data_IF_457591464531
#
_entry.id   IF_457591464531
#
_cell.length_a   1.000
_cell.length_b   1.000
_cell.length_c   1.000
_cell.angle_alpha   90.00
_cell.angle_beta   90.00
_cell.angle_gamma   90.00
#
_symmetry.space_group_name_H-M   'P 1'
#
loop_
_entity.id
_entity.type
_entity.pdbx_description
1 polymer ?
#
# COMPACT_ATOMS: atom_id res chain seq x y z
N UNK A 1 12.32 11.29 -18.08
CA UNK A 1 11.06 12.36 -17.95
C UNK A 1 10.62 12.04 -16.46
N UNK A 2 10.32 14.00 -16.21
CA UNK A 2 9.82 13.84 -14.66
C UNK A 2 8.28 13.71 -14.61
N UNK A 3 7.43 13.03 -14.08
CA UNK A 3 6.28 12.73 -13.96
C UNK A 3 5.45 14.04 -13.18
N UNK A 4 4.45 14.72 -13.77
CA UNK A 4 3.86 15.59 -13.32
C UNK A 4 3.19 15.68 -11.74
N UNK A 5 3.86 16.18 -10.86
CA UNK A 5 2.86 16.08 -9.78
C UNK A 5 1.52 16.22 -9.70
N UNK A 6 0.71 15.19 -9.26
CA UNK A 6 -0.40 15.53 -9.06
C UNK A 6 -1.13 16.21 -7.88
N UNK A 7 -1.74 17.31 -7.72
CA UNK A 7 -2.56 18.11 -6.68
C UNK A 7 -3.85 17.88 -6.64
N UNK A 8 -4.54 18.43 -5.51
CA UNK A 8 -5.71 17.96 -4.96
C UNK A 8 -6.76 18.39 -6.29
N UNK A 9 -6.12 19.62 -6.93
CA UNK A 9 -6.85 19.92 -7.96
C UNK A 9 -6.90 18.99 -9.70
N UNK A 10 -6.46 17.98 -9.73
CA UNK A 10 -6.09 17.37 -10.45
C UNK A 10 -6.50 15.84 -10.33
N UNK A 11 -6.91 15.36 -9.11
CA UNK A 11 -7.95 14.35 -8.67
C UNK A 11 -9.09 14.26 -8.36
N UNK A 12 -10.25 12.89 -8.62
CA UNK A 12 -11.43 13.28 -8.43
C UNK A 12 -11.57 11.82 -8.57
N UNK A 13 -13.52 11.70 -8.22
CA UNK A 13 -13.73 10.52 -7.48
C UNK A 13 -13.30 9.63 -8.52
N UNK A 14 -13.04 8.17 -8.56
CA UNK A 14 -12.92 7.27 -9.75
C UNK A 14 -11.40 7.30 -10.64
N UNK A 15 -10.74 8.21 -10.02
CA UNK A 15 -9.00 7.99 -10.36
C UNK A 15 -8.54 6.61 -10.29
N UNK A 16 -7.50 6.40 -11.29
CA UNK A 16 -7.18 4.90 -10.78
C UNK A 16 -6.06 4.89 -10.99
N UNK A 17 -5.10 4.36 -10.45
CA UNK A 17 -3.69 3.63 -10.71
C UNK A 17 -3.22 2.46 -10.55
N UNK A 18 -2.07 1.99 -11.36
CA UNK A 18 -1.11 0.55 -11.14
C UNK A 18 -0.06 0.89 -10.94
N UNK A 19 0.70 0.13 -9.57
CA UNK A 19 2.03 0.42 -9.78
C UNK A 19 2.50 -0.11 -10.73
N UNK A 20 4.06 -0.16 -10.55
CA UNK A 20 4.88 -1.59 -10.48
C UNK A 20 4.74 -2.76 -9.95
N UNK A 21 5.89 -3.04 -10.37
CA UNK A 21 5.79 -4.80 -9.66
C UNK A 21 6.90 -4.94 -7.88
N UNK A 22 6.40 -5.96 -7.43
CA UNK A 22 7.75 -6.20 -6.20
C UNK A 22 7.60 -7.90 -5.96
N UNK A 23 8.59 -9.02 -6.11
CA UNK A 23 8.62 -10.12 -5.99
C UNK A 23 9.48 -9.96 -4.40
N UNK A 24 8.37 -10.99 -3.74
CA UNK A 24 9.05 -11.02 -2.68
C UNK A 24 9.68 -12.63 -2.27
N UNK A 25 10.56 -12.68 -1.43
CA UNK A 25 11.12 -13.76 -1.42
C UNK A 25 11.43 -14.44 0.01
N UNK A 26 11.75 -16.02 0.24
CA UNK A 26 11.22 -16.51 2.01
C UNK A 26 12.36 -15.51 2.79
N UNK A 27 13.52 -15.22 1.80
CA UNK A 27 14.72 -14.38 3.08
C UNK A 27 14.27 -13.40 3.52
N UNK A 28 13.53 -12.63 2.77
CA UNK A 28 12.77 -11.13 3.26
C UNK A 28 11.85 -11.14 4.37
N UNK A 29 11.10 -12.36 3.64
CA UNK A 29 10.09 -12.63 4.55
C UNK A 29 10.51 -12.78 6.78
N UNK A 30 11.98 -13.77 6.24
CA UNK A 30 12.05 -14.48 7.81
C UNK A 30 12.72 -12.93 8.35
N UNK A 31 13.57 -12.18 7.11
CA UNK A 31 14.70 -11.06 8.07
C UNK A 31 13.31 -10.22 8.86
N UNK A 32 12.37 -9.24 7.78
CA UNK A 32 11.34 -8.65 8.20
C UNK A 32 10.61 -9.30 9.30
N UNK A 33 10.56 -10.23 9.86
CA UNK A 33 9.93 -11.15 10.94
C UNK A 33 10.36 -10.95 12.22
N UNK A 34 11.84 -11.58 11.49
CA UNK A 34 12.53 -11.78 12.70
C UNK A 34 12.92 -10.20 13.37
N UNK A 35 13.09 -9.05 12.20
CA UNK A 35 13.10 -7.61 12.94
C UNK A 35 11.86 -6.84 13.60
N UNK A 36 10.84 -7.56 13.47
CA UNK A 36 9.41 -6.54 13.28
C UNK A 36 8.14 -7.56 14.19
N UNK A 37 8.30 -8.77 14.07
CA UNK A 37 7.05 -9.64 13.85
C UNK A 37 7.52 -11.33 13.95
N UNK A 38 8.27 -11.42 15.08
CA UNK A 38 8.96 -12.58 15.21
C UNK A 38 8.34 -13.83 15.58
N UNK A 39 7.05 -13.95 14.84
CA UNK A 39 6.29 -15.28 15.05
C UNK A 39 6.28 -16.58 14.53
N UNK A 40 6.13 -17.97 14.63
CA UNK A 40 6.99 -18.82 13.98
C UNK A 40 6.47 -19.15 12.93
N UNK A 41 4.90 -19.01 12.21
CA UNK A 41 4.92 -19.01 11.07
C UNK A 41 5.29 -17.76 10.10
N UNK A 42 5.84 -17.04 10.28
CA UNK A 42 6.91 -15.94 9.50
C UNK A 42 8.38 -16.48 9.53
N UNK A 43 8.85 -17.60 9.88
CA UNK A 43 9.67 -17.82 10.62
C UNK A 43 10.29 -18.73 10.27
N UNK A 44 9.45 -19.87 10.55
CA UNK A 44 10.09 -21.38 10.28
C UNK A 44 8.95 -21.91 9.44
N UNK A 45 9.52 -22.57 8.39
CA UNK A 45 8.48 -23.21 7.43
C UNK A 45 7.47 -24.65 8.42
N UNK A 46 8.39 -25.20 9.29
CA UNK A 46 7.62 -26.51 9.82
C UNK A 46 6.70 -25.94 10.95
N UNK A 47 7.43 -25.14 11.38
CA UNK A 47 6.02 -24.22 12.15
C UNK A 47 4.58 -23.35 11.72
N UNK A 48 5.07 -22.91 10.34
CA UNK A 48 4.31 -22.41 9.35
C UNK A 48 3.21 -23.55 8.97
N UNK A 49 3.80 -24.72 8.92
CA UNK A 49 2.74 -25.97 8.54
C UNK A 49 1.77 -26.19 9.08
N UNK A 50 2.10 -25.71 10.32
CA UNK A 50 1.05 -26.38 11.70
C UNK A 50 0.55 -25.35 12.21
N UNK A 51 0.38 -23.70 11.61
CA UNK A 51 -0.33 -22.96 11.43
C UNK A 51 -1.78 -22.41 11.25
N UNK A 52 -2.68 -21.88 10.95
CA UNK A 52 -3.58 -21.20 10.58
C UNK A 52 -3.23 -21.18 9.08
N UNK A 53 -2.07 -20.68 8.79
CA UNK A 53 -1.71 -20.21 7.41
C UNK A 53 -1.04 -21.06 6.42
N UNK A 54 -1.13 -22.41 7.14
CA UNK A 54 -0.26 -23.66 6.57
C UNK A 54 0.98 -23.62 5.33
N UNK A 55 1.67 -22.64 5.86
CA UNK A 55 2.75 -22.72 5.42
C UNK A 55 3.07 -21.08 5.55
N UNK A 56 4.73 -20.99 5.46
CA UNK A 56 5.39 -19.57 5.50
C UNK A 56 4.85 -18.97 4.56
N UNK A 57 4.28 -17.74 5.51
CA UNK A 57 3.25 -16.56 5.38
C UNK A 57 3.91 -15.17 5.52
N UNK A 58 4.04 -14.02 4.86
CA UNK A 58 4.86 -12.30 5.42
C UNK A 58 3.83 -12.27 6.35
N UNK A 59 4.01 -11.42 7.01
CA UNK A 59 3.91 -10.52 7.98
C UNK A 59 3.05 -9.27 7.62
N UNK A 60 1.27 -9.45 7.48
CA UNK A 60 1.09 -7.86 7.35
C UNK A 60 1.55 -6.90 7.54
N UNK A 61 2.30 -6.28 8.24
CA UNK A 61 2.90 -5.44 8.34
C UNK A 61 3.89 -5.27 7.24
N UNK A 62 4.61 -6.39 6.82
CA UNK A 62 5.76 -6.47 6.00
C UNK A 62 4.77 -6.46 4.41
N UNK A 63 4.08 -6.42 4.34
CA UNK A 63 3.24 -6.12 2.83
C UNK A 63 2.93 -4.95 3.03
N UNK A 64 2.30 -4.06 4.27
CA UNK A 64 1.84 -2.55 4.41
C UNK A 64 3.24 -2.10 3.81
N UNK A 65 4.33 -1.78 3.93
CA UNK A 65 5.91 -1.81 3.65
C UNK A 65 5.73 -1.56 2.21
N UNK A 66 5.69 -3.07 1.98
CA UNK A 66 5.83 -3.38 0.60
C UNK A 66 5.42 -2.50 -0.11
N UNK A 67 3.88 -2.13 0.38
CA UNK A 67 3.13 -1.20 -0.54
C UNK A 67 3.47 0.20 -0.71
N UNK A 68 3.86 0.43 0.64
CA UNK A 68 3.95 1.96 0.39
C UNK A 68 5.04 2.28 -0.48
N UNK A 69 6.35 1.11 -0.05
CA UNK A 69 7.73 1.48 -1.35
C UNK A 69 7.17 1.42 -2.55
N UNK A 70 6.16 0.42 -3.20
CA UNK A 70 5.36 0.59 -4.33
C UNK A 70 4.43 1.82 -4.54
N UNK A 71 3.92 2.52 -3.54
CA UNK A 71 3.71 3.95 -4.03
C UNK A 71 4.14 4.90 -4.05
N UNK A 72 5.16 4.85 -3.53
CA UNK A 72 6.56 5.71 -3.78
C UNK A 72 7.14 6.11 -4.75
N UNK A 73 7.65 4.54 -4.90
CA UNK A 73 8.29 4.20 -6.38
C UNK A 73 7.65 4.34 -8.04
N UNK A 74 6.31 3.84 -7.86
CA UNK A 74 5.51 3.81 -8.86
C UNK A 74 4.12 4.39 -8.71
N UNK A 75 3.26 4.92 -7.34
CA UNK A 75 2.44 5.21 -6.84
C UNK A 75 2.01 6.10 -7.99
N UNK A 76 0.52 6.96 -7.54
CA UNK A 76 0.47 8.55 -7.78
C UNK A 76 1.17 9.32 -7.36
N UNK A 77 1.61 10.01 -8.67
CA UNK A 77 2.67 11.13 -8.18
C UNK A 77 2.51 12.60 -7.41
N UNK A 78 1.60 11.78 -6.15
CA UNK A 78 0.96 13.69 -5.30
C UNK A 78 1.82 14.58 -5.14
N UNK A 79 1.87 15.44 -4.98
CA UNK A 79 2.49 16.93 -4.84
C UNK A 79 2.66 16.49 -3.19
N UNK A 80 3.87 16.92 -2.69
CA UNK A 80 4.16 16.77 -1.29
C UNK A 80 4.48 15.61 -1.01
N UNK A 81 3.94 14.55 -1.58
CA UNK A 81 4.40 13.14 -0.96
C UNK A 81 3.32 12.74 -0.85
N UNK A 82 3.40 11.59 -0.10
CA UNK A 82 2.09 10.99 0.64
C UNK A 82 2.16 10.75 2.25
N UNK A 83 1.64 11.56 2.41
CA UNK A 83 1.15 11.81 4.15
C UNK A 83 -0.32 11.49 4.30
N UNK A 84 -0.56 10.25 5.02
CA UNK A 84 -1.36 9.88 6.02
C UNK A 84 -2.05 10.11 6.81
N UNK A 85 -3.29 10.21 6.84
CA UNK A 85 -3.85 11.13 8.23
C UNK A 85 -4.84 9.96 9.33
N UNK A 86 -4.72 8.48 8.49
CA UNK A 86 -5.46 7.54 9.28
C UNK A 86 -6.36 6.83 7.96
N UNK A 87 -6.40 5.32 8.92
CA UNK A 87 -6.96 4.54 7.52
C UNK A 87 -7.57 2.89 8.44
N UNK A 88 -7.94 2.32 7.37
CA UNK A 88 -7.94 0.83 7.46
C UNK A 88 -7.68 0.09 6.92
N UNK A 89 -6.48 -0.96 7.56
CA UNK A 89 -6.34 -2.13 6.76
C UNK A 89 -6.44 -3.51 7.07
N UNK A 90 -6.75 -4.43 6.14
CA UNK A 90 -7.15 -5.75 6.17
C UNK A 90 -6.25 -6.50 5.09
N UNK A 91 -6.24 -7.94 5.64
CA UNK A 91 -5.54 -8.88 5.17
C UNK A 91 -6.31 -10.08 4.92
N UNK A 92 -6.94 -10.02 3.36
CA UNK A 92 -8.05 -10.82 3.02
C UNK A 92 -6.95 -12.53 2.74
N UNK A 93 -5.80 -12.30 2.83
CA UNK A 93 -5.39 -13.41 2.25
C UNK A 93 -3.88 -13.59 2.12
N UNK A 94 -2.79 -14.89 2.56
CA UNK A 94 -1.36 -14.84 3.00
C UNK A 94 -0.77 -14.22 2.13
N UNK A 95 0.22 -13.84 2.03
CA UNK A 95 1.44 -13.44 0.94
C UNK A 95 2.44 -14.53 1.01
N UNK A 96 2.43 -15.25 0.27
CA UNK A 96 3.79 -16.66 0.00
C UNK A 96 4.70 -15.94 -0.88
N UNK A 97 6.10 -16.90 -0.53
CA UNK A 97 7.59 -16.68 -0.45
C UNK A 97 7.19 -16.73 -2.32
N UNK A 98 7.57 -15.82 -3.10
CA UNK A 98 7.29 -16.29 -4.82
C UNK A 98 6.64 -15.26 -5.19
N UNK A 99 5.94 -14.71 -4.43
CA UNK A 99 4.59 -13.67 -5.21
C UNK A 99 4.84 -12.15 -5.29
N UNK A 100 4.26 -12.33 -6.82
CA UNK A 100 4.45 -10.77 -7.28
C UNK A 100 3.56 -9.86 -6.91
N UNK A 101 3.69 -9.27 -6.13
CA UNK A 101 3.14 -7.73 -5.90
C UNK A 101 2.70 -6.84 -6.82
N UNK A 102 1.71 -5.75 -6.75
CA UNK A 102 1.23 -4.73 -7.29
C UNK A 102 0.03 -3.82 -6.86
N UNK A 103 0.29 -2.85 -6.88
CA UNK A 103 -0.77 -2.03 -6.07
C UNK A 103 -1.66 -1.31 -7.08
N UNK A 104 -3.16 -1.58 -6.76
CA UNK A 104 -4.19 -0.79 -7.82
C UNK A 104 -4.94 0.10 -6.80
N UNK A 105 -4.82 1.45 -7.17
CA UNK A 105 -5.41 2.34 -6.38
C UNK A 105 -6.90 3.28 -7.07
N UNK A 106 -7.30 3.77 -6.02
CA UNK A 106 -8.79 4.28 -6.68
C UNK A 106 -8.49 5.36 -5.27
N UNK A 107 -9.30 6.43 -5.99
CA UNK A 107 -9.48 7.50 -5.27
C UNK A 107 -11.26 7.57 -5.30
N UNK A 108 -11.92 7.39 -3.95
CA UNK A 108 -13.09 7.20 -3.32
C UNK A 108 -13.66 8.60 -2.81
N UNK A 109 -13.19 9.29 -2.47
CA UNK A 109 -13.72 11.01 -1.94
C UNK A 109 -12.09 11.68 -2.09
N UNK A 110 -13.00 13.13 -2.39
CA UNK A 110 -12.11 14.41 -2.71
C UNK A 110 -12.74 15.60 -1.08
N UNK A 111 -11.58 15.49 -0.48
CA UNK A 111 -12.82 16.74 0.23
C UNK A 111 -11.54 18.04 0.29
N UNK A 112 -12.33 19.20 0.23
CA UNK A 112 -11.15 20.29 0.14
C UNK A 112 -11.68 20.93 1.71
N UNK A 113 -10.34 21.04 2.06
CA UNK A 113 -10.28 21.51 3.93
C UNK A 113 -11.20 22.69 3.98
N UNK A 114 -12.20 22.86 4.72
CA UNK A 114 -12.67 24.36 5.25
C UNK A 114 -11.63 24.77 5.89
N UNK A 115 -11.03 25.19 6.64
CA UNK A 115 -9.93 25.82 7.51
C UNK A 115 -8.24 25.83 7.00
N UNK A 116 -8.23 25.06 6.05
CA UNK A 116 -7.21 25.52 5.11
C UNK A 116 -7.03 25.47 3.63
N UNK A 117 -7.35 26.38 2.79
CA UNK A 117 -7.44 26.74 1.82
C UNK A 117 -6.09 26.04 0.78
N UNK A 118 -4.79 26.17 1.10
CA UNK A 118 -3.75 25.39 0.52
C UNK A 118 -3.91 24.23 0.16
N UNK A 119 -4.69 23.27 0.97
CA UNK A 119 -4.99 21.69 0.76
C UNK A 119 -6.38 21.37 0.96
N UNK A 120 -6.59 19.73 0.80
CA UNK A 120 -7.76 19.10 1.01
C UNK A 120 -7.13 17.75 1.48
N UNK A 121 -8.12 17.00 1.44
CA UNK A 121 -7.98 15.41 1.70
C UNK A 121 -8.51 14.22 0.55
N UNK A 122 -8.10 13.07 0.26
CA UNK A 122 -8.57 12.10 -0.26
C UNK A 122 -8.74 11.04 0.14
N UNK A 123 -9.55 9.91 0.02
CA UNK A 123 -9.71 8.87 0.54
C UNK A 123 -9.14 7.84 -0.62
N UNK A 124 -8.13 7.49 -0.30
CA UNK A 124 -7.49 6.42 -1.20
C UNK A 124 -7.78 5.06 -0.90
N UNK A 125 -8.39 3.85 -1.62
CA UNK A 125 -8.57 2.67 -1.78
C UNK A 125 -7.27 1.95 -2.74
N UNK A 126 -6.43 1.29 -1.50
CA UNK A 126 -4.78 0.83 -2.26
C UNK A 126 -5.22 -0.44 -2.43
N UNK A 127 -5.52 -1.62 -3.09
CA UNK A 127 -5.19 -3.48 -2.68
C UNK A 127 -4.12 -3.71 -3.47
N UNK A 128 -3.41 -4.78 -2.36
CA UNK A 128 -2.11 -4.83 -3.05
C UNK A 128 -2.71 -6.67 -3.63
N UNK A 129 -2.19 -6.41 -4.94
CA UNK A 129 -2.82 -8.07 -5.35
C UNK A 129 -1.63 -8.90 -5.79
N UNK A 130 -1.56 -10.51 -5.26
CA UNK A 130 -0.02 -11.34 -6.45
C UNK A 130 -0.90 -11.56 -7.84
N UNK A 131 0.01 -12.08 -8.10
CA UNK A 131 0.33 -12.71 -9.90
C UNK A 131 -1.28 -13.44 -9.50
N UNK A 132 -2.21 -13.68 -9.56
CA UNK A 132 -2.97 -14.69 -9.40
C UNK A 132 -4.03 -13.27 -9.17
N UNK A 133 -4.33 -12.19 -9.17
CA UNK A 133 -5.33 -11.15 -9.23
C UNK A 133 -5.89 -11.20 -7.41
N UNK A 134 -5.45 -11.66 -6.98
CA UNK A 134 -6.06 -11.94 -5.44
C UNK A 134 -5.33 -10.89 -4.28
N UNK A 135 -6.32 -10.09 -3.64
CA UNK A 135 -6.34 -9.14 -2.66
C UNK A 135 -5.42 -9.72 -1.91
N UNK A 136 -4.18 -9.19 -1.42
CA UNK A 136 -2.98 -9.93 0.10
C UNK A 136 -2.99 -8.53 1.04
N UNK A 137 -3.75 -7.37 0.25
CA UNK A 137 -4.40 -6.29 1.57
C UNK A 137 -5.03 -5.28 1.14
N UNK A 138 -5.81 -4.87 1.46
CA UNK A 138 -6.67 -3.70 1.21
C UNK A 138 -6.70 -2.75 2.35
N UNK A 139 -5.71 -1.31 2.19
CA UNK A 139 -5.99 -0.29 2.92
C UNK A 139 -6.58 0.68 1.94
N UNK A 140 -7.28 1.57 2.95
CA UNK A 140 -8.55 2.71 2.83
C UNK A 140 -7.71 3.56 3.33
N UNK A 141 -7.24 4.74 2.73
CA UNK A 141 -6.53 5.71 3.75
C UNK A 141 -7.06 7.27 3.41
N UNK A 142 -6.66 7.86 4.42
CA UNK A 142 -6.85 9.25 4.02
C UNK A 142 -5.71 10.16 3.93
N UNK A 143 -5.29 10.68 2.98
CA UNK A 143 -4.57 11.60 2.40
C UNK A 143 -4.92 12.39 2.68
N UNK A 144 -3.22 13.55 2.99
CA UNK A 144 -3.39 15.08 2.67
C UNK A 144 -2.45 15.74 1.35
N UNK A 145 -3.34 16.11 0.65
CA UNK A 145 -2.93 16.57 -0.55
C UNK A 145 -3.08 18.09 -0.45
N UNK A 146 -1.89 18.89 -0.84
CA UNK A 146 -1.84 19.79 -1.61
C UNK A 146 -2.87 20.73 -2.62
N UNK A 147 -3.44 21.90 -2.49
CA UNK A 147 -3.76 22.36 -3.89
C UNK A 147 -2.79 23.07 -4.69
N UNK A 148 -2.78 23.27 -5.99
CA UNK A 148 -2.05 24.03 -6.65
C UNK A 148 -1.69 25.23 -6.46
N UNK A 149 -0.53 25.73 -6.17
CA UNK A 149 -0.30 27.26 -5.78
C UNK A 149 -1.08 28.30 -6.74
N UNK A 150 -1.42 29.30 -6.40
CA UNK A 150 -2.00 30.49 -7.04
C UNK A 150 -0.71 31.29 -8.05
N UNK A 151 -0.86 31.43 -9.42
CA UNK A 151 -0.44 31.92 -10.21
C UNK A 151 0.44 33.37 -9.21
#
# INVERSE_FOLDING_TARGET
>A
MTTSKLYLDDLHVGYRHTSGTYTIDEAEIKAFAHQFDPQPFHLDDAAAKGSLFRGLAASGWHIAAITMRLQVDSGPPLAGGIIGAGGEIDWPRPTRPGDTLRVESEVLEVTPSKSRPDRGMITLRSQTLNQRDEAVQTLTVKLIVPRRPAA
#
